data_IF_916526234687
#
_entry.id   IF_916526234687
#
_cell.length_a   1.000
_cell.length_b   1.000
_cell.length_c   1.000
_cell.angle_alpha   90.00
_cell.angle_beta   90.00
_cell.angle_gamma   90.00
#
_symmetry.space_group_name_H-M   'P 1'
#
loop_
_entity.id
_entity.type
_entity.pdbx_description
1 polymer ?
#
# COMPACT_ATOMS: atom_id res chain seq x y z
N UNK A 1 -11.31 -54.40 -2.37
CA UNK A 1 -9.84 -54.08 -1.23
C UNK A 1 -8.93 -54.40 -1.75
N UNK A 2 -8.77 -55.24 -1.30
CA UNK A 2 -7.46 -56.57 -1.52
C UNK A 2 -6.52 -56.68 -2.73
N UNK A 3 -7.14 -56.82 -4.05
CA UNK A 3 -6.47 -56.29 -5.54
C UNK A 3 -6.13 -55.16 -5.95
N UNK A 4 -6.82 -53.85 -5.26
CA UNK A 4 -6.03 -52.56 -5.43
C UNK A 4 -4.90 -52.13 -4.67
N UNK A 5 -4.97 -52.70 -3.27
CA UNK A 5 -3.79 -52.97 -2.61
C UNK A 5 -2.37 -53.22 -3.21
N UNK A 6 -2.70 -54.60 -3.85
CA UNK A 6 -1.50 -55.18 -4.22
C UNK A 6 -1.13 -54.81 -5.70
N UNK A 7 -2.44 -53.87 -6.27
CA UNK A 7 -1.75 -53.37 -7.56
C UNK A 7 -0.94 -51.55 -7.06
N UNK A 8 -1.30 -51.07 -6.02
CA UNK A 8 -0.89 -50.36 -5.44
C UNK A 8 0.96 -50.16 -5.00
N UNK A 9 1.02 -51.45 -4.55
CA UNK A 9 1.87 -51.68 -3.52
C UNK A 9 3.31 -52.80 -4.85
N UNK A 10 2.70 -52.84 -6.09
CA UNK A 10 3.25 -53.58 -7.02
C UNK A 10 3.99 -51.95 -7.72
N UNK A 11 2.99 -50.84 -8.16
CA UNK A 11 3.88 -50.06 -8.62
C UNK A 11 4.01 -48.56 -7.76
N UNK A 12 5.02 -48.81 -6.45
CA UNK A 12 5.20 -48.20 -5.26
C UNK A 12 6.15 -47.02 -6.01
N UNK A 13 7.09 -47.80 -6.78
CA UNK A 13 8.00 -46.63 -7.52
C UNK A 13 7.67 -45.82 -8.00
N UNK A 14 6.94 -46.23 -9.00
CA UNK A 14 6.45 -45.21 -9.73
C UNK A 14 5.25 -44.55 -9.63
N UNK A 15 4.31 -44.36 -8.03
CA UNK A 15 4.18 -43.35 -7.41
C UNK A 15 4.72 -42.87 -7.13
N UNK A 16 6.04 -42.99 -6.05
CA UNK A 16 7.06 -42.18 -5.66
C UNK A 16 7.60 -41.27 -6.41
N UNK A 17 8.39 -41.76 -7.86
CA UNK A 17 8.49 -40.98 -8.51
C UNK A 17 7.50 -39.90 -9.43
N UNK A 18 6.49 -40.02 -9.57
CA UNK A 18 5.01 -39.11 -9.70
C UNK A 18 4.91 -38.35 -8.79
N UNK A 19 5.17 -38.84 -7.66
CA UNK A 19 4.81 -37.75 -6.86
C UNK A 19 6.12 -36.87 -6.71
N UNK A 20 7.24 -36.89 -7.01
CA UNK A 20 8.40 -36.26 -6.90
C UNK A 20 8.34 -35.15 -8.31
N UNK A 21 7.77 -35.62 -9.26
CA UNK A 21 7.04 -34.90 -10.32
C UNK A 21 6.35 -33.78 -10.17
N UNK A 22 4.96 -33.93 -9.42
CA UNK A 22 4.15 -33.59 -9.06
C UNK A 22 4.67 -32.16 -7.81
N UNK A 23 5.87 -32.38 -6.96
CA UNK A 23 6.82 -31.68 -6.42
C UNK A 23 6.84 -30.22 -6.75
N UNK A 24 7.43 -30.27 -8.46
CA UNK A 24 7.95 -29.51 -9.00
C UNK A 24 7.29 -28.28 -9.35
N UNK A 25 5.65 -28.61 -10.36
CA UNK A 25 4.86 -27.46 -10.68
C UNK A 25 4.29 -27.24 -9.07
N UNK A 26 3.55 -27.73 -8.26
CA UNK A 26 3.69 -27.65 -6.99
C UNK A 26 4.68 -26.12 -6.40
N UNK A 27 5.41 -26.49 -6.24
CA UNK A 27 6.75 -25.27 -6.17
C UNK A 27 6.83 -24.16 -6.60
N UNK A 28 6.68 -24.27 -7.74
CA UNK A 28 6.49 -23.47 -9.24
C UNK A 28 5.23 -22.90 -8.78
N UNK A 29 4.16 -22.94 -8.20
CA UNK A 29 2.66 -22.56 -7.83
C UNK A 29 3.29 -21.94 -6.59
N UNK A 30 3.36 -22.05 -6.03
CA UNK A 30 3.40 -21.49 -4.36
C UNK A 30 4.19 -20.42 -4.95
N UNK A 31 5.11 -20.31 -5.15
CA UNK A 31 6.56 -19.08 -5.74
C UNK A 31 5.35 -17.78 -6.42
N UNK A 32 4.82 -18.34 -7.16
CA UNK A 32 3.47 -17.69 -8.30
C UNK A 32 2.39 -17.52 -8.05
N UNK A 33 1.62 -17.99 -7.01
CA UNK A 33 0.78 -17.80 -5.97
C UNK A 33 0.60 -15.92 -5.44
N UNK A 34 -0.27 -15.36 -6.20
CA UNK A 34 -0.38 -13.98 -5.22
C UNK A 34 -1.62 -13.68 -4.69
N UNK A 35 -1.19 -12.83 -3.58
CA UNK A 35 -2.55 -13.04 -2.60
C UNK A 35 -3.34 -11.83 -3.34
N UNK A 36 -4.10 -11.59 -3.65
CA UNK A 36 -4.68 -10.51 -4.10
C UNK A 36 -5.34 -9.50 -3.00
N UNK A 37 -4.84 -8.52 -2.19
CA UNK A 37 -5.03 -7.65 -1.32
C UNK A 37 -6.16 -6.60 -1.57
N UNK A 38 -6.91 -6.46 -3.15
CA UNK A 38 -7.49 -5.73 -3.97
C UNK A 38 -9.20 -6.00 -3.56
N UNK A 39 -10.03 -4.94 -2.10
CA UNK A 39 -11.51 -5.82 -1.65
C UNK A 39 -11.94 -5.59 -2.69
N UNK A 40 -11.82 -4.53 -3.71
CA UNK A 40 -12.83 -3.71 -4.88
C UNK A 40 -12.46 -5.22 -5.84
N UNK A 41 -11.34 -5.73 -6.17
CA UNK A 41 -11.58 -6.46 -7.30
C UNK A 41 -12.42 -7.55 -6.89
N UNK A 42 -13.39 -8.53 -5.57
CA UNK A 42 -14.67 -9.21 -5.03
C UNK A 42 -15.86 -8.48 -4.80
N UNK A 43 -15.90 -6.83 -5.84
CA UNK A 43 -16.92 -6.70 -6.12
C UNK A 43 -17.52 -6.43 -7.42
N UNK A 44 -19.20 -6.22 -8.08
CA UNK A 44 -18.94 -6.47 -8.98
C UNK A 44 -18.87 -4.69 -9.68
N UNK A 45 -18.62 -4.65 -11.12
CA UNK A 45 -18.36 -3.47 -11.45
C UNK A 45 -18.91 -2.79 -11.67
N UNK A 46 -20.42 -3.38 -11.69
CA UNK A 46 -21.79 -2.14 -11.65
C UNK A 46 -22.05 -1.08 -10.32
N UNK A 47 -21.24 -1.40 -9.67
CA UNK A 47 -21.01 -0.56 -8.09
C UNK A 47 -20.48 0.88 -8.74
N UNK A 48 -21.04 1.81 -7.88
CA UNK A 48 -20.80 3.07 -8.09
C UNK A 48 -19.31 3.33 -7.46
N UNK A 49 -18.89 2.59 -6.50
CA UNK A 49 -17.81 2.57 -5.67
C UNK A 49 -16.29 2.07 -6.32
N UNK A 50 -17.06 0.75 -7.36
CA UNK A 50 -15.72 0.20 -8.01
C UNK A 50 -15.50 1.41 -9.38
N UNK A 51 -16.71 1.96 -10.07
CA UNK A 51 -17.36 3.44 -10.90
C UNK A 51 -16.26 4.35 -10.71
N UNK A 52 -16.20 4.87 -9.54
CA UNK A 52 -15.55 5.95 -9.01
C UNK A 52 -14.38 5.60 -8.20
N UNK A 53 -14.07 4.41 -8.19
CA UNK A 53 -12.19 3.96 -8.47
C UNK A 53 -11.62 4.39 -10.00
N UNK A 54 -12.34 3.69 -10.58
CA UNK A 54 -11.49 3.77 -12.10
C UNK A 54 -11.79 5.22 -12.29
N UNK A 55 -13.01 6.23 -12.16
CA UNK A 55 -12.60 7.34 -12.67
C UNK A 55 -11.32 8.29 -12.38
N UNK A 56 -11.36 8.08 -10.50
CA UNK A 56 -10.19 8.62 -9.82
C UNK A 56 -8.88 8.11 -10.31
N UNK A 57 -8.82 6.82 -10.89
CA UNK A 57 -7.82 6.49 -11.55
C UNK A 57 -7.27 6.97 -12.61
N UNK A 58 -8.39 7.06 -13.83
CA UNK A 58 -8.55 7.12 -15.15
C UNK A 58 -8.16 8.87 -15.60
N UNK A 59 -8.80 9.49 -14.76
CA UNK A 59 -8.98 11.17 -14.72
C UNK A 59 -8.40 11.57 -14.26
N UNK A 60 -7.91 11.19 -12.59
CA UNK A 60 -7.65 12.08 -12.03
C UNK A 60 -6.36 11.93 -11.36
N UNK A 61 -5.75 10.49 -12.17
CA UNK A 61 -4.05 9.80 -11.63
C UNK A 61 -4.46 9.32 -10.41
N UNK A 62 -5.28 9.34 -9.18
CA UNK A 62 -4.97 9.07 -7.94
C UNK A 62 -5.81 7.92 -7.46
N UNK A 63 -4.72 6.87 -7.67
CA UNK A 63 -4.97 5.52 -7.63
C UNK A 63 -5.06 4.90 -6.12
N UNK A 64 -4.46 5.32 -5.33
CA UNK A 64 -4.69 5.58 -3.82
C UNK A 64 -3.80 6.38 -2.98
N UNK A 65 -3.98 6.28 -1.49
CA UNK A 65 -3.65 7.41 -0.76
C UNK A 65 -3.19 6.65 0.76
N UNK A 66 -1.91 7.74 1.07
CA UNK A 66 -1.97 7.37 2.68
C UNK A 66 -1.81 9.02 3.25
N UNK A 67 -2.01 9.17 4.73
CA UNK A 67 -2.04 9.96 5.65
C UNK A 67 -0.50 9.57 6.25
N UNK A 68 0.42 10.82 6.23
CA UNK A 68 1.05 10.77 7.04
C UNK A 68 1.36 11.71 8.41
N UNK A 69 1.54 11.08 9.59
CA UNK A 69 1.08 12.52 10.65
C UNK A 69 2.87 12.54 11.39
N UNK A 70 3.00 13.85 11.38
CA UNK A 70 4.51 14.03 11.41
C UNK A 70 4.19 14.54 12.99
N UNK A 71 5.07 13.94 14.13
CA UNK A 71 4.73 14.87 15.45
C UNK A 71 6.03 15.20 15.87
N UNK A 72 5.80 16.66 16.79
CA UNK A 72 6.98 17.31 17.38
C UNK A 72 8.08 17.65 16.22
N UNK A 73 8.00 17.90 14.96
CA UNK A 73 9.15 18.43 14.12
C UNK A 73 8.76 19.92 13.76
N UNK A 74 10.06 20.28 13.84
CA UNK A 74 9.34 21.76 13.09
C UNK A 74 9.45 22.10 11.44
N UNK A 75 8.55 22.59 11.13
CA UNK A 75 7.56 23.03 9.33
C UNK A 75 8.79 22.93 8.67
N UNK A 76 10.23 23.29 8.68
CA UNK A 76 10.77 22.98 8.02
C UNK A 76 11.66 21.81 7.61
N UNK A 77 11.76 21.20 9.06
CA UNK A 77 11.86 19.56 8.57
C UNK A 77 11.06 18.93 8.29
N UNK A 78 10.08 19.46 8.34
CA UNK A 78 8.69 18.68 7.34
C UNK A 78 8.83 18.36 6.15
N UNK A 79 9.31 19.94 5.44
CA UNK A 79 9.21 20.28 4.36
C UNK A 79 10.30 19.33 3.78
N UNK A 80 11.70 19.34 4.23
CA UNK A 80 12.61 18.30 4.13
C UNK A 80 12.14 17.25 3.66
N UNK A 81 11.11 16.47 4.67
CA UNK A 81 10.77 15.14 4.82
C UNK A 81 9.46 15.47 3.27
N UNK A 82 9.18 15.93 3.34
CA UNK A 82 7.99 15.88 2.26
C UNK A 82 8.57 15.62 0.83
N UNK A 83 10.07 16.44 0.96
CA UNK A 83 10.87 16.54 -0.55
C UNK A 83 11.70 15.20 -0.86
N UNK A 84 12.13 14.50 0.12
CA UNK A 84 12.48 13.13 0.74
C UNK A 84 11.57 11.95 -0.25
N UNK A 85 10.15 12.34 0.71
CA UNK A 85 9.07 10.75 0.10
C UNK A 85 8.37 11.57 -0.99
N UNK A 86 8.46 12.48 -1.42
CA UNK A 86 7.99 12.61 -3.11
C UNK A 86 8.81 12.11 -4.11
N UNK A 87 10.18 11.68 -3.54
CA UNK A 87 11.38 11.13 -4.27
C UNK A 87 11.09 9.64 -4.25
N UNK A 88 10.51 8.92 -3.42
CA UNK A 88 9.84 7.26 -3.17
C UNK A 88 9.41 6.78 -4.95
N UNK A 89 9.57 5.88 -5.87
CA UNK A 89 9.05 5.85 -6.56
C UNK A 89 7.88 5.30 -6.12
N UNK A 90 6.70 5.35 -7.23
CA UNK A 90 5.57 5.03 -7.12
C UNK A 90 4.35 6.14 -6.70
N UNK A 91 4.67 7.15 -5.79
CA UNK A 91 4.54 7.94 -5.40
C UNK A 91 4.26 8.89 -6.18
N UNK A 92 3.21 9.74 -6.26
CA UNK A 92 2.48 11.07 -7.26
C UNK A 92 2.75 12.33 -6.88
N UNK A 93 2.54 12.25 -5.58
CA UNK A 93 2.62 13.68 -4.79
C UNK A 93 2.51 13.84 -3.52
N UNK A 94 2.86 14.31 -2.82
CA UNK A 94 2.07 14.97 -1.56
C UNK A 94 1.65 16.07 -0.87
N UNK A 95 0.78 16.00 -0.87
CA UNK A 95 0.01 17.46 -0.66
C UNK A 95 0.48 17.70 1.25
N UNK A 96 0.88 19.24 1.26
CA UNK A 96 1.14 19.74 2.49
C UNK A 96 0.37 21.31 2.71
N UNK A 97 0.36 21.72 3.58
CA UNK A 97 0.03 22.79 3.78
C UNK A 97 0.73 23.79 2.98
N UNK A 98 2.03 23.58 2.71
CA UNK A 98 3.22 24.36 1.87
C UNK A 98 2.17 24.59 -0.01
N UNK A 99 1.48 23.33 -0.39
CA UNK A 99 0.71 23.96 -1.23
C UNK A 99 -0.20 24.72 -1.47
N UNK A 100 -0.64 25.26 -0.33
CA UNK A 100 -1.41 26.60 -0.16
C UNK A 100 -1.16 27.51 0.31
N UNK A 101 -0.12 27.41 1.04
CA UNK A 101 0.43 28.52 1.66
C UNK A 101 2.00 28.48 2.08
N UNK A 102 2.48 29.60 1.82
CA UNK A 102 3.94 29.93 2.28
C UNK A 102 4.41 29.39 3.67
N UNK A 103 5.50 29.08 3.79
CA UNK A 103 5.87 28.37 5.14
C UNK A 103 5.93 29.83 6.05
N UNK A 104 6.38 30.88 5.29
CA UNK A 104 6.67 32.20 6.10
C UNK A 104 5.54 32.61 6.54
N UNK A 105 4.29 32.12 6.70
CA UNK A 105 3.11 32.65 6.77
C UNK A 105 2.51 32.04 7.99
N UNK A 106 2.72 32.34 9.29
CA UNK A 106 2.15 31.74 10.50
C UNK A 106 1.25 30.83 10.34
N UNK A 107 1.36 29.64 10.92
CA UNK A 107 -0.18 28.53 11.19
C UNK A 107 -1.74 29.74 11.41
N UNK A 108 -1.72 30.46 12.58
CA UNK A 108 -2.33 31.22 13.03
C UNK A 108 -3.03 32.26 12.12
N UNK A 109 -2.53 32.38 10.77
CA UNK A 109 -3.20 33.42 9.79
C UNK A 109 -3.85 32.24 8.69
N UNK A 110 -3.59 31.17 8.84
CA UNK A 110 -4.19 30.30 7.81
C UNK A 110 -5.74 30.58 8.40
N UNK A 111 -6.68 29.85 7.57
CA UNK A 111 -8.06 29.94 7.55
C UNK A 111 -8.73 28.57 7.98
N UNK A 112 -9.27 28.99 9.15
CA UNK A 112 -9.41 27.55 9.98
C UNK A 112 -9.96 26.33 9.84
N UNK A 113 -10.36 26.35 8.71
CA UNK A 113 -11.14 24.95 7.73
C UNK A 113 -9.69 24.22 7.09
N UNK A 114 -8.45 25.06 6.54
CA UNK A 114 -7.12 24.44 6.40
C UNK A 114 -6.32 23.97 7.52
N UNK A 115 -6.14 24.81 8.94
CA UNK A 115 -5.41 24.75 9.77
C UNK A 115 -6.23 23.50 10.63
N UNK A 116 -7.57 23.45 10.42
CA UNK A 116 -7.81 21.85 11.34
C UNK A 116 -7.17 20.43 10.28
N UNK A 117 -7.24 20.88 9.48
CA UNK A 117 -7.12 19.78 8.62
C UNK A 117 -5.60 19.40 8.74
N UNK A 118 -4.59 20.18 8.49
CA UNK A 118 -3.15 19.79 8.52
C UNK A 118 -2.38 19.88 9.89
N UNK A 119 -3.36 20.91 10.63
CA UNK A 119 -2.78 21.01 11.87
C UNK A 119 -3.29 20.53 13.24
N UNK A 120 -2.72 19.96 14.09
CA UNK A 120 -3.55 19.54 15.33
C UNK A 120 -2.38 19.61 16.42
N UNK A 121 -2.63 20.42 17.39
CA UNK A 121 -1.58 20.51 18.56
C UNK A 121 -0.11 21.13 17.80
N UNK A 122 0.84 19.61 18.31
CA UNK A 122 2.38 19.59 18.13
C UNK A 122 2.62 18.69 16.41
N UNK A 123 1.56 17.90 16.28
CA UNK A 123 1.10 17.63 15.24
C UNK A 123 0.91 18.33 13.94
N UNK A 124 1.49 17.67 12.91
CA UNK A 124 1.06 17.93 11.14
C UNK A 124 0.38 16.74 10.43
N UNK A 125 0.08 16.89 9.76
CA UNK A 125 -0.40 15.74 8.13
C UNK A 125 0.12 16.22 7.49
N UNK A 126 0.50 15.20 6.38
CA UNK A 126 0.20 15.27 4.95
C UNK A 126 -0.42 14.17 4.26
N UNK A 127 -0.54 13.84 3.38
CA UNK A 127 -1.12 13.36 2.72
C UNK A 127 -0.90 12.42 1.08
N UNK A 128 -0.15 11.55 1.18
CA UNK A 128 1.07 10.99 -0.05
C UNK A 128 0.20 10.68 -1.01
N UNK A 129 -0.08 10.47 -2.07
CA UNK A 129 -1.19 9.99 -3.33
C UNK A 129 0.20 9.14 -3.89
N UNK A 130 -0.69 8.10 -4.91
CA UNK A 130 -0.07 6.99 -5.31
C UNK A 130 0.04 6.93 -6.80
N UNK A 131 0.48 6.77 -7.53
CA UNK A 131 -0.01 6.42 -9.42
C UNK A 131 -0.97 5.17 -9.57
N UNK A 132 -0.74 4.20 -8.50
CA UNK A 132 -1.56 3.31 -8.71
C UNK A 132 -2.77 2.46 -7.64
N UNK A 133 -3.06 1.74 -7.89
CA UNK A 133 -4.42 1.60 -7.12
C UNK A 133 -4.21 0.89 -5.48
N UNK A 134 -4.48 0.59 -4.34
CA UNK A 134 -4.23 0.42 -3.05
C UNK A 134 -3.61 -0.56 -2.83
N UNK A 135 -3.68 -1.79 -3.57
CA UNK A 135 -3.47 -3.31 -3.97
C UNK A 135 -2.37 -3.23 -4.57
N UNK A 136 -1.88 -2.52 -4.97
CA UNK A 136 -0.57 -2.69 -6.59
C UNK A 136 0.39 -3.00 -5.66
N UNK A 137 1.01 -3.79 -5.90
CA UNK A 137 2.28 -4.35 -5.64
C UNK A 137 3.54 -2.91 -5.03
N UNK A 138 3.27 -1.91 -6.65
CA UNK A 138 4.24 -0.77 -6.43
C UNK A 138 3.62 0.46 -5.29
N UNK A 139 2.40 0.20 -4.70
CA UNK A 139 2.08 1.04 -4.17
C UNK A 139 2.31 0.84 -2.28
N UNK A 140 2.22 -0.98 -2.07
CA UNK A 140 2.91 -1.13 -1.26
C UNK A 140 4.33 -0.96 -1.03
N UNK A 141 5.23 -1.42 -2.06
CA UNK A 141 6.30 -1.27 -2.01
C UNK A 141 6.53 0.57 -1.68
N UNK A 142 6.50 1.35 -2.23
CA UNK A 142 6.59 2.86 -1.71
C UNK A 142 5.77 3.18 -0.79
N UNK A 143 5.13 2.66 0.46
CA UNK A 143 4.66 2.59 1.38
C UNK A 143 5.68 2.22 2.15
N UNK A 144 5.87 0.69 2.04
CA UNK A 144 7.61 0.35 2.13
C UNK A 144 8.97 1.31 2.50
N UNK A 145 8.97 2.11 1.67
CA UNK A 145 10.42 3.07 1.29
C UNK A 145 10.27 3.86 2.07
N UNK A 146 9.07 4.46 2.26
CA UNK A 146 8.44 5.79 3.17
C UNK A 146 8.59 5.60 4.78
N UNK A 147 8.34 4.35 4.71
CA UNK A 147 8.44 3.96 6.32
C UNK A 147 9.91 4.03 6.70
N UNK A 148 10.88 3.59 5.87
CA UNK A 148 11.90 3.31 6.07
C UNK A 148 13.16 4.90 6.13
N UNK A 149 12.27 5.70 5.12
CA UNK A 149 12.51 7.21 5.59
C UNK A 149 12.45 8.23 6.50
N UNK A 150 10.70 7.84 7.27
CA UNK A 150 10.28 8.15 8.58
C UNK A 150 11.16 7.88 9.35
N UNK A 151 10.88 9.20 10.38
CA UNK A 151 11.24 8.47 12.26
C UNK A 151 10.54 7.82 12.78
N UNK A 152 10.84 8.15 14.01
CA UNK A 152 10.20 7.50 14.91
C UNK A 152 8.69 7.89 15.05
N UNK A 153 9.14 9.96 15.20
CA UNK A 153 8.02 10.79 14.95
C UNK A 153 6.41 10.72 13.93
N UNK A 154 7.14 10.15 13.15
CA UNK A 154 6.02 10.21 12.02
C UNK A 154 5.07 8.35 11.83
N UNK A 155 3.76 8.97 11.11
CA UNK A 155 2.99 7.70 11.55
C UNK A 155 2.38 7.51 10.24
N UNK A 156 2.72 6.46 9.34
CA UNK A 156 2.12 6.53 7.83
C UNK A 156 0.78 5.73 7.88
N UNK A 157 -0.60 5.98 7.91
CA UNK A 157 -1.79 5.37 8.07
C UNK A 157 -2.76 5.57 6.63
N UNK A 158 -3.94 4.80 7.04
CA UNK A 158 -4.85 5.25 5.82
C UNK A 158 -4.87 3.83 4.88
N UNK A 159 -6.01 3.46 4.20
CA UNK A 159 -5.82 2.31 3.48
C UNK A 159 -4.86 1.56 2.83
N UNK A 160 -4.04 2.56 1.92
CA UNK A 160 -2.66 1.43 1.34
C UNK A 160 -1.30 0.92 2.99
N UNK A 161 -1.68 1.49 4.03
CA UNK A 161 -0.75 1.59 4.88
C UNK A 161 -1.16 0.30 5.79
N UNK A 162 -2.55 0.30 5.92
CA UNK A 162 -3.38 -1.41 6.35
C UNK A 162 -2.83 -2.65 5.42
N UNK A 163 -3.35 -2.26 3.99
CA UNK A 163 -2.70 -3.41 3.09
C UNK A 163 -1.79 -3.34 2.95
N UNK A 164 -0.92 -2.54 3.02
CA UNK A 164 1.03 -3.20 3.47
C UNK A 164 1.36 -3.49 4.86
N UNK A 165 0.78 -3.37 5.82
CA UNK A 165 0.85 -4.21 6.75
C UNK A 165 0.03 -5.36 7.09
N UNK A 166 -0.80 -5.73 6.24
CA UNK A 166 -1.40 -6.84 6.01
C UNK A 166 -0.44 -8.14 5.27
N UNK A 167 0.23 -7.51 3.92
CA UNK A 167 0.94 -8.20 3.18
C UNK A 167 2.21 -8.64 4.38
N UNK A 168 2.74 -7.98 5.01
CA UNK A 168 3.65 -7.93 5.33
C UNK A 168 3.58 -9.07 6.80
N UNK A 169 2.46 -9.41 7.46
CA UNK A 169 2.26 -10.23 8.80
C UNK A 169 1.55 -11.63 7.98
N UNK A 170 1.52 -12.00 6.72
CA UNK A 170 1.63 -13.32 6.03
C UNK A 170 3.00 -13.46 5.66
#
# INVERSE_FOLDING_TARGET
>A
MIQFAKKLVHHRKFIVFLAFILLIPSTIGIVKTRINYDILSYLPDSLETVKGQDIMVDQFGAGAYSMIIVEDMNLHDVQKLKQKLEKVNHVDKIIWYDDIADLSVPKEMLPEKVRKVFFNKNATMMIAMFKETTSSDNTMEAVTQMRKIVGKQCFISGMSGVVTDIKNLV
#
